data_IF_713146073503
#
_entry.id   IF_713146073503
#
_cell.length_a   1.000
_cell.length_b   1.000
_cell.length_c   1.000
_cell.angle_alpha   90.00
_cell.angle_beta   90.00
_cell.angle_gamma   90.00
#
_symmetry.space_group_name_H-M   'P 1'
#
loop_
_entity.id
_entity.type
_entity.pdbx_description
1 polymer ?
#
# COMPACT_ATOMS: atom_id res chain seq x y z
N UNK A 1 -47.76 -1.80 15.12
CA UNK A 1 -46.75 -1.81 14.23
C UNK A 1 -45.49 -3.13 14.33
N UNK A 2 -46.09 -4.25 13.48
CA UNK A 2 -45.06 -5.24 14.08
C UNK A 2 -43.62 -5.00 14.51
N UNK A 3 -42.71 -5.32 15.83
CA UNK A 3 -41.49 -5.13 15.54
C UNK A 3 -40.25 -6.28 15.06
N UNK A 4 -39.05 -5.50 14.63
CA UNK A 4 -38.35 -6.38 13.70
C UNK A 4 -37.84 -7.71 14.94
N UNK A 5 -38.05 -8.77 14.75
CA UNK A 5 -37.28 -10.45 15.18
C UNK A 5 -36.34 -10.37 15.60
N UNK A 6 -35.91 -10.56 16.61
CA UNK A 6 -34.41 -10.41 17.52
C UNK A 6 -33.82 -11.81 16.44
N UNK A 7 -32.34 -10.82 16.68
CA UNK A 7 -31.09 -11.46 15.25
C UNK A 7 -29.72 -11.87 16.91
N UNK A 8 -29.64 -13.17 15.93
CA UNK A 8 -28.44 -13.39 17.03
C UNK A 8 -27.15 -12.34 16.87
N UNK A 9 -26.38 -12.31 17.84
CA UNK A 9 -25.52 -11.36 17.85
C UNK A 9 -23.99 -11.46 17.26
N UNK A 10 -23.75 -10.62 16.44
CA UNK A 10 -22.74 -10.19 15.74
C UNK A 10 -21.55 -10.75 16.03
N UNK A 11 -21.41 -11.20 17.37
CA UNK A 11 -20.02 -12.07 17.46
C UNK A 11 -19.78 -13.01 17.16
N UNK A 12 -18.45 -13.47 16.34
CA UNK A 12 -18.70 -15.23 15.71
C UNK A 12 -18.67 -16.17 16.65
N UNK A 13 -19.61 -17.12 16.81
CA UNK A 13 -20.20 -18.03 17.29
C UNK A 13 -20.86 -17.49 18.94
N UNK A 14 -21.44 -16.66 18.73
CA UNK A 14 -22.79 -16.00 19.93
C UNK A 14 -23.43 -16.37 18.97
N UNK A 15 -24.67 -17.23 20.05
CA UNK A 15 -26.19 -17.08 20.09
C UNK A 15 -27.14 -16.61 20.86
N UNK A 16 -26.87 -15.07 21.41
CA UNK A 16 -27.32 -14.65 22.53
C UNK A 16 -28.53 -13.43 21.16
N UNK A 17 -29.61 -13.56 21.80
CA UNK A 17 -30.53 -12.87 20.55
C UNK A 17 -30.25 -11.47 21.35
N UNK A 18 -30.38 -10.09 20.37
CA UNK A 18 -30.29 -8.86 20.35
C UNK A 18 -31.40 -8.31 19.23
N UNK A 19 -31.75 -7.05 19.55
CA UNK A 19 -32.18 -6.40 18.51
C UNK A 19 -31.63 -5.86 17.43
N UNK A 20 -30.30 -5.66 17.65
CA UNK A 20 -29.32 -4.65 16.69
C UNK A 20 -28.06 -5.12 17.32
N UNK A 21 -27.04 -5.29 16.50
CA UNK A 21 -25.52 -5.10 16.74
C UNK A 21 -25.37 -6.28 17.89
N UNK A 22 -24.28 -6.41 19.09
CA UNK A 22 -23.76 -6.94 20.14
C UNK A 22 -24.48 -7.38 21.37
N UNK A 23 -24.47 -8.17 21.97
CA UNK A 23 -24.91 -8.51 23.49
C UNK A 23 -24.27 -7.55 24.67
N UNK A 24 -24.35 -7.46 25.44
CA UNK A 24 -24.12 -6.58 26.55
C UNK A 24 -22.20 -7.44 26.93
N UNK A 25 -21.85 -8.44 26.54
CA UNK A 25 -20.96 -9.58 26.63
C UNK A 25 -20.35 -9.00 25.77
N UNK A 26 -20.78 -8.85 24.63
CA UNK A 26 -19.82 -8.62 23.50
C UNK A 26 -19.74 -6.31 22.86
N UNK A 27 -20.36 -6.48 23.71
CA UNK A 27 -20.32 -4.96 23.64
C UNK A 27 -18.99 -4.30 23.41
N UNK A 28 -18.80 -3.18 22.39
CA UNK A 28 -17.53 -2.70 22.20
C UNK A 28 -16.46 -3.83 21.10
N UNK A 29 -16.95 -4.99 21.10
CA UNK A 29 -15.98 -6.28 20.74
C UNK A 29 -16.22 -5.90 19.00
N UNK A 30 -16.51 -5.03 18.55
CA UNK A 30 -16.30 -4.57 17.24
C UNK A 30 -15.60 -5.41 16.31
N UNK A 31 -15.44 -5.51 14.98
CA UNK A 31 -14.29 -5.58 14.03
C UNK A 31 -13.19 -4.49 13.98
N UNK A 32 -14.14 -3.06 13.88
CA UNK A 32 -13.60 -1.96 13.92
C UNK A 32 -13.14 -1.25 15.26
N UNK A 33 -13.53 -1.91 16.44
CA UNK A 33 -13.05 -1.66 17.39
C UNK A 33 -11.55 -2.17 17.83
N UNK A 34 -11.38 -3.62 17.63
CA UNK A 34 -10.19 -4.25 17.07
C UNK A 34 -9.29 -3.99 16.38
N UNK A 35 -9.55 -3.53 15.05
CA UNK A 35 -8.67 -2.74 13.90
C UNK A 35 -7.85 -1.81 14.35
N UNK A 36 -8.51 -0.93 15.13
CA UNK A 36 -8.02 0.67 15.18
C UNK A 36 -8.70 1.71 14.30
N UNK A 37 -8.33 2.87 14.66
CA UNK A 37 -9.41 3.92 13.25
C UNK A 37 -7.74 3.62 12.77
N UNK A 38 -8.29 4.35 11.30
CA UNK A 38 -7.08 4.68 10.43
C UNK A 38 -6.09 5.27 10.46
N UNK A 39 -6.04 6.36 11.45
CA UNK A 39 -4.91 6.87 11.82
C UNK A 39 -3.92 6.22 12.94
N UNK A 40 -4.42 5.19 13.38
CA UNK A 40 -3.66 4.49 14.74
C UNK A 40 -2.95 3.57 14.21
N UNK A 41 -3.51 3.22 12.35
CA UNK A 41 -3.11 1.95 11.63
C UNK A 41 -1.90 2.69 11.06
N UNK A 42 -1.26 4.15 10.88
CA UNK A 42 -0.66 4.96 10.38
C UNK A 42 -1.08 5.53 8.98
N UNK A 43 -2.22 5.66 8.73
CA UNK A 43 -2.82 6.66 7.95
C UNK A 43 -3.60 7.98 8.23
N UNK A 44 -2.43 8.17 8.66
CA UNK A 44 -2.95 9.92 9.55
C UNK A 44 -2.68 11.24 8.42
N UNK A 45 -2.73 12.06 9.02
CA UNK A 45 -1.96 13.46 8.41
C UNK A 45 -0.98 13.42 7.46
N UNK A 46 0.14 12.92 7.98
CA UNK A 46 1.17 12.36 7.57
C UNK A 46 1.31 11.43 6.07
N UNK A 47 0.67 10.52 6.22
CA UNK A 47 0.45 9.31 5.04
C UNK A 47 -0.53 10.49 4.20
N UNK A 48 -1.25 11.20 4.21
CA UNK A 48 -1.87 11.96 3.01
C UNK A 48 -1.14 12.68 2.50
N UNK A 49 -0.48 13.71 2.67
CA UNK A 49 0.21 14.55 2.62
C UNK A 49 1.44 13.80 1.73
N UNK A 50 2.01 12.31 1.95
CA UNK A 50 2.79 11.98 1.18
C UNK A 50 2.14 10.91 0.29
N UNK A 51 1.11 10.91 0.25
CA UNK A 51 0.34 10.41 -0.97
C UNK A 51 -0.16 10.96 -1.77
N UNK A 52 -0.56 12.24 -1.80
CA UNK A 52 -0.59 13.05 -2.37
C UNK A 52 0.35 13.83 -3.43
N UNK A 53 1.65 14.02 -2.60
CA UNK A 53 2.89 14.71 -3.71
C UNK A 53 3.27 13.29 -4.66
N UNK A 54 3.01 12.04 -3.53
CA UNK A 54 3.68 11.09 -4.60
C UNK A 54 2.76 10.71 -6.18
N UNK A 55 1.51 10.38 -6.00
CA UNK A 55 0.65 10.45 -6.91
C UNK A 55 0.91 11.87 -8.16
N UNK A 56 0.97 13.17 -7.46
CA UNK A 56 1.41 13.58 -8.50
C UNK A 56 2.68 13.71 -9.19
N UNK A 57 3.50 13.25 -8.73
CA UNK A 57 4.88 12.71 -9.22
C UNK A 57 4.95 11.74 -10.21
N UNK A 58 3.96 10.79 -9.62
CA UNK A 58 4.36 9.63 -9.82
C UNK A 58 2.43 9.28 -10.62
N UNK A 59 1.99 9.82 -11.85
CA UNK A 59 0.97 10.02 -12.38
C UNK A 59 0.03 8.87 -13.37
N UNK A 60 0.98 7.91 -13.63
CA UNK A 60 0.53 6.13 -14.16
C UNK A 60 0.83 5.33 -13.46
N UNK A 61 -0.16 4.21 -13.42
CA UNK A 61 0.11 2.81 -12.60
C UNK A 61 1.21 2.46 -13.41
N UNK A 62 1.68 1.71 -12.48
CA UNK A 62 3.17 0.70 -12.73
C UNK A 62 2.91 -0.69 -13.54
N UNK A 63 1.69 -0.91 -13.41
CA UNK A 63 1.09 -2.13 -14.00
C UNK A 63 1.63 -3.28 -13.91
N UNK A 64 2.34 -3.28 -12.81
CA UNK A 64 3.69 -5.06 -12.48
C UNK A 64 2.50 -6.46 -12.57
N UNK A 65 1.75 -6.42 -13.04
CA UNK A 65 0.46 -7.36 -13.43
C UNK A 65 0.02 -7.52 -14.32
N UNK A 66 0.63 -6.58 -15.62
CA UNK A 66 0.34 -6.71 -17.07
C UNK A 66 -1.48 -6.85 -17.33
N UNK A 67 -1.62 -6.07 -16.70
CA UNK A 67 -3.31 -5.56 -16.39
C UNK A 67 -3.58 -5.02 -17.46
N UNK A 68 -3.09 -3.94 -18.05
CA UNK A 68 -2.96 -2.79 -19.30
C UNK A 68 -2.93 -3.40 -20.13
N UNK A 69 -2.20 -4.37 -20.52
CA UNK A 69 -1.86 -4.65 -22.30
C UNK A 69 -1.66 -3.32 -23.05
N UNK A 70 -0.59 -2.42 -22.67
CA UNK A 70 0.22 -1.51 -23.09
C UNK A 70 -0.35 -0.40 -22.92
N UNK A 71 -1.53 -0.35 -22.44
CA UNK A 71 -2.83 1.37 -22.09
C UNK A 71 -1.70 2.02 -21.15
N UNK A 72 -2.16 3.17 -21.11
CA UNK A 72 -1.30 3.81 -20.20
C UNK A 72 -2.60 4.36 -19.02
N UNK A 73 -2.69 3.81 -18.01
CA UNK A 73 -3.51 3.90 -16.92
C UNK A 73 -3.22 4.65 -15.76
N UNK A 74 -3.97 5.94 -15.45
CA UNK A 74 -4.11 6.91 -14.61
C UNK A 74 -3.89 6.19 -12.97
N UNK A 75 -2.93 6.50 -11.87
CA UNK A 75 -3.01 5.79 -10.63
C UNK A 75 -3.61 6.67 -10.18
N UNK A 76 -4.46 6.10 -8.83
CA UNK A 76 -5.35 6.56 -8.12
C UNK A 76 -5.28 6.35 -7.02
N UNK A 77 -4.30 5.17 -6.35
CA UNK A 77 -3.66 4.81 -5.54
C UNK A 77 -2.01 4.77 -4.99
N UNK A 78 -1.81 5.23 -3.76
CA UNK A 78 -0.13 5.04 -3.63
C UNK A 78 -0.12 3.47 -2.76
N UNK A 79 0.24 2.22 -3.37
CA UNK A 79 0.32 1.35 -2.41
C UNK A 79 1.23 1.00 -1.93
N UNK A 80 1.54 0.49 -0.66
CA UNK A 80 2.65 0.16 -0.24
C UNK A 80 3.34 -1.18 -0.74
N UNK A 81 4.25 -1.35 -1.16
CA UNK A 81 5.10 -2.49 -1.51
C UNK A 81 5.06 -3.76 -0.48
N UNK A 82 6.05 -2.84 0.96
CA UNK A 82 5.65 -3.94 1.95
C UNK A 82 5.01 -3.38 2.64
N UNK A 83 3.56 -4.24 3.20
CA UNK A 83 2.42 -3.32 3.87
C UNK A 83 3.01 -3.27 4.99
N UNK A 84 1.85 -2.14 5.75
CA UNK A 84 2.68 -1.72 7.05
C UNK A 84 2.44 -2.83 8.15
N UNK A 85 1.85 -3.51 7.95
CA UNK A 85 1.39 -4.50 9.01
C UNK A 85 2.28 -5.50 8.84
N UNK A 86 3.75 -5.63 8.21
CA UNK A 86 4.46 -6.02 7.79
C UNK A 86 5.96 -5.41 8.14
N UNK A 87 5.68 -4.15 8.33
CA UNK A 87 7.08 -3.20 8.87
C UNK A 87 7.40 -2.36 7.43
N UNK A 88 6.56 -2.22 6.33
CA UNK A 88 6.53 -1.33 5.80
C UNK A 88 6.43 0.38 6.01
N UNK A 89 7.25 1.15 5.52
CA UNK A 89 7.62 2.46 5.83
C UNK A 89 6.58 3.56 4.36
N UNK A 90 6.58 4.94 5.30
CA UNK A 90 6.18 5.62 4.01
C UNK A 90 7.31 6.08 2.96
N UNK A 91 8.43 5.74 2.98
CA UNK A 91 8.81 6.04 1.81
C UNK A 91 8.82 6.02 0.76
N UNK A 92 9.26 7.00 -0.10
CA UNK A 92 9.04 6.97 -1.76
C UNK A 92 8.96 5.41 -2.21
N UNK A 93 10.57 5.04 -1.91
CA UNK A 93 10.97 3.78 -2.48
C UNK A 93 9.92 2.39 -2.02
N UNK A 94 9.28 2.73 -0.72
CA UNK A 94 8.20 1.51 -0.64
C UNK A 94 6.56 1.91 -1.21
N UNK A 95 6.31 3.04 -2.10
CA UNK A 95 5.68 3.41 -2.39
C UNK A 95 5.31 2.60 -3.98
N UNK A 96 4.22 2.03 -4.71
CA UNK A 96 3.80 1.88 -5.94
C UNK A 96 2.64 2.76 -6.81
N UNK A 97 2.58 3.24 -7.67
CA UNK A 97 1.41 4.21 -7.78
C UNK A 97 0.76 2.89 -8.78
N UNK A 98 -0.63 2.63 -8.44
CA UNK A 98 -1.68 1.97 -8.78
C UNK A 98 -3.03 2.07 -9.12
N UNK A 99 -3.40 2.02 -10.03
CA UNK A 99 -5.19 1.64 -10.70
C UNK A 99 -6.07 1.52 -9.39
N UNK A 100 -6.87 1.16 -9.76
CA UNK A 100 -8.14 0.47 -8.50
C UNK A 100 -8.09 -1.01 -8.85
N UNK A 101 -7.75 -1.46 -10.01
CA UNK A 101 -8.14 -2.81 -11.10
C UNK A 101 -6.77 -2.99 -10.59
N UNK A 102 -5.32 -2.82 -10.22
CA UNK A 102 -3.93 -3.19 -10.47
C UNK A 102 -4.15 -3.73 -8.69
N UNK A 103 -4.82 -2.25 -7.97
CA UNK A 103 -4.68 -2.78 -6.25
C UNK A 103 -5.88 -3.80 -5.97
N UNK A 104 -7.06 -4.11 -6.30
CA UNK A 104 -7.62 -5.00 -6.09
C UNK A 104 -7.02 -6.49 -6.20
N UNK A 105 -6.11 -6.49 -7.58
CA UNK A 105 -5.73 -7.92 -8.04
C UNK A 105 -4.57 -8.29 -6.84
N UNK A 106 -3.97 -7.01 -6.20
CA UNK A 106 -2.84 -7.10 -5.48
C UNK A 106 -3.23 -8.03 -4.17
N UNK A 107 -4.29 -6.77 -3.65
CA UNK A 107 -5.33 -8.04 -2.25
C UNK A 107 -5.85 -8.76 -2.18
N UNK A 108 -6.25 -9.60 -3.61
CA UNK A 108 -7.18 -10.56 -3.67
C UNK A 108 -5.69 -11.46 -3.68
N UNK A 109 -4.44 -11.13 -4.64
CA UNK A 109 -3.18 -12.89 -4.87
C UNK A 109 -2.31 -12.45 -3.78
N UNK A 110 -2.27 -11.08 -2.55
CA UNK A 110 -1.00 -11.27 -1.67
C UNK A 110 -1.72 -10.98 -0.48
N UNK A 111 -2.12 -9.71 -0.63
CA UNK A 111 -2.76 -9.08 1.36
C UNK A 111 -3.98 -9.98 1.66
N UNK A 112 -3.95 -11.31 1.58
CA UNK A 112 -4.94 -12.34 2.22
C UNK A 112 -6.59 -11.81 2.27
N UNK A 113 -6.78 -10.52 1.06
CA UNK A 113 -8.29 -10.43 0.49
C UNK A 113 -9.08 -11.80 0.47
N UNK A 114 -10.73 -11.54 1.22
CA UNK A 114 -11.87 -12.54 1.14
C UNK A 114 -11.48 -13.81 2.09
N UNK A 115 -10.54 -13.81 2.54
CA UNK A 115 -9.95 -14.42 3.83
C UNK A 115 -9.47 -15.43 3.39
N UNK A 116 -8.50 -15.32 2.27
CA UNK A 116 -7.65 -16.41 2.25
C UNK A 116 -6.52 -15.44 2.86
N UNK A 117 -5.53 -16.74 3.15
CA UNK A 117 -3.77 -17.00 4.49
C UNK A 117 -3.10 -16.14 3.26
N UNK A 118 -2.84 -14.56 3.83
CA UNK A 118 -1.86 -13.90 2.94
C UNK A 118 -0.39 -14.99 3.51
N UNK A 119 0.45 -14.80 1.75
CA UNK A 119 1.35 -15.84 1.91
C UNK A 119 2.64 -14.73 2.76
N UNK A 120 2.97 -15.24 4.17
CA UNK A 120 3.61 -14.87 5.21
C UNK A 120 5.13 -15.22 4.05
N UNK A 121 5.56 -14.23 3.93
CA UNK A 121 7.22 -14.02 3.23
C UNK A 121 7.91 -13.86 4.28
N UNK A 122 7.68 -15.38 5.34
CA UNK A 122 8.85 -15.25 5.95
C UNK A 122 10.05 -14.88 6.07
N UNK A 123 10.29 -13.77 6.44
CA UNK A 123 12.10 -13.27 6.12
C UNK A 123 13.50 -13.95 5.93
N UNK A 124 13.71 -14.60 4.97
CA UNK A 124 15.02 -14.96 5.27
C UNK A 124 16.15 -13.59 5.40
N UNK A 125 16.54 -13.72 6.83
CA UNK A 125 17.22 -13.20 7.27
C UNK A 125 18.93 -13.26 6.26
N UNK A 126 18.86 -13.12 5.32
CA UNK A 126 20.15 -12.81 4.79
C UNK A 126 21.14 -11.92 5.77
N UNK A 127 22.19 -13.06 6.64
CA UNK A 127 23.28 -12.55 6.59
C UNK A 127 24.34 -11.71 5.62
N UNK A 128 24.91 -10.70 5.99
CA UNK A 128 25.93 -10.21 5.40
C UNK A 128 27.19 -11.53 4.99
N UNK A 129 27.28 -11.13 3.92
CA UNK A 129 28.92 -12.02 3.83
C UNK A 129 29.31 -11.29 2.61
N UNK A 130 30.59 -10.30 2.78
CA UNK A 130 31.46 -9.19 2.68
C UNK A 130 31.90 -9.93 1.34
N UNK A 131 31.35 -9.60 0.21
CA UNK A 131 33.17 -9.43 -0.87
C UNK A 131 32.54 -8.76 -1.82
N UNK A 132 32.97 -7.37 -1.61
CA UNK A 132 33.37 -6.31 -2.70
C UNK A 132 34.81 -6.77 -3.95
N UNK A 133 34.65 -7.27 -4.86
CA UNK A 133 35.25 -7.44 -5.56
C UNK A 133 34.75 -6.77 -6.81
N UNK A 134 35.97 -5.06 -6.95
CA UNK A 134 36.02 -4.25 -7.75
C UNK A 134 35.77 -4.99 -9.41
N UNK A 135 35.06 -4.65 -10.36
CA UNK A 135 35.28 -4.41 -11.50
C UNK A 135 34.72 -3.41 -12.26
N UNK A 136 35.57 -2.84 -12.87
CA UNK A 136 35.56 -1.02 -13.77
C UNK A 136 34.94 -1.92 -14.87
N UNK A 137 34.00 -1.36 -15.48
CA UNK A 137 33.67 -1.54 -16.35
C UNK A 137 32.35 0.26 -16.94
N UNK A 138 33.32 1.01 -17.90
CA UNK A 138 33.08 2.38 -18.32
C UNK A 138 31.84 2.69 -19.02
N UNK A 139 31.30 3.33 -18.97
CA UNK A 139 30.12 4.01 -19.52
C UNK A 139 30.22 5.49 -19.96
N UNK A 140 29.95 5.73 -21.10
CA UNK A 140 30.40 6.89 -21.74
C UNK A 140 29.86 8.20 -21.37
N UNK A 141 30.37 9.46 -21.47
CA UNK A 141 29.95 10.78 -21.14
C UNK A 141 28.65 11.03 -22.52
N UNK A 142 27.04 10.59 -22.25
CA UNK A 142 26.99 11.75 -22.59
C UNK A 142 25.61 12.18 -22.36
N UNK A 143 25.20 12.89 -21.24
CA UNK A 143 24.13 13.72 -21.74
C UNK A 143 24.48 14.66 -20.35
N UNK A 144 24.47 16.52 -20.44
CA UNK A 144 24.28 17.66 -19.61
C UNK A 144 23.45 17.43 -18.51
N UNK A 145 22.84 17.26 -17.18
CA UNK A 145 22.81 17.59 -16.28
C UNK A 145 22.79 19.06 -15.69
N UNK A 146 21.76 19.89 -16.00
CA UNK A 146 22.03 21.07 -15.36
C UNK A 146 21.30 21.12 -13.92
N UNK A 147 22.11 21.68 -12.89
CA UNK A 147 21.77 21.88 -11.48
C UNK A 147 21.13 23.25 -11.06
N UNK A 148 19.41 22.62 -10.70
CA UNK A 148 18.58 23.25 -10.08
C UNK A 148 18.80 23.13 -8.89
N UNK A 149 20.14 22.85 -7.87
CA UNK A 149 20.21 22.76 -6.46
C UNK A 149 19.76 24.19 -6.04
N UNK A 150 18.26 24.70 -5.13
CA UNK A 150 18.22 25.21 -3.79
C UNK A 150 16.61 24.31 -2.89
N UNK A 151 16.79 23.36 -2.75
CA UNK A 151 15.85 23.28 -1.95
C UNK A 151 16.60 21.61 -1.26
N UNK A 152 17.42 21.41 -0.52
CA UNK A 152 17.82 20.50 0.44
C UNK A 152 17.23 19.21 0.37
N UNK A 153 16.63 18.73 -0.37
CA UNK A 153 16.57 17.24 -0.57
C UNK A 153 17.13 16.32 -1.52
N UNK A 154 17.60 15.21 -1.30
CA UNK A 154 18.30 14.28 -2.59
C UNK A 154 17.18 13.58 -3.60
N UNK A 155 17.36 13.95 -4.35
CA UNK A 155 17.16 13.67 -5.68
C UNK A 155 15.86 12.81 -6.41
N UNK A 156 14.83 14.08 -6.47
CA UNK A 156 13.82 13.10 -7.45
C UNK A 156 13.81 12.99 -9.02
N UNK A 157 13.91 12.27 -9.76
CA UNK A 157 14.02 12.20 -11.10
C UNK A 157 12.61 12.01 -12.02
N UNK A 158 12.17 12.89 -12.64
CA UNK A 158 11.50 13.34 -13.59
C UNK A 158 11.36 13.06 -15.07
N UNK A 159 10.97 12.30 -14.90
CA UNK A 159 11.26 11.70 -17.09
C UNK A 159 10.27 12.40 -17.85
N UNK A 160 10.43 13.75 -18.29
CA UNK A 160 9.33 13.87 -19.21
C UNK A 160 9.40 13.73 -20.98
N UNK A 161 8.61 12.79 -21.60
CA UNK A 161 8.96 12.43 -22.77
C UNK A 161 8.53 14.10 -23.77
N UNK A 162 9.96 13.83 -24.51
CA UNK A 162 9.85 14.88 -25.80
C UNK A 162 8.75 14.99 -26.55
N UNK A 163 7.68 15.92 -26.88
CA UNK A 163 7.22 16.31 -27.68
C UNK A 163 8.16 16.18 -29.06
N UNK A 164 7.59 15.37 -30.25
CA UNK A 164 8.39 15.49 -31.55
C UNK A 164 7.31 16.88 -32.11
#
# INVERSE_FOLDING_TARGET
>A
MPSSPKKPCAYPGCSSLVIRGYCERHHGSGYDARRGTSTQRGYGYAWRKIRDAFLRANPWCSDAYGLHKGETIRATQADHKIPKSQGGTDDWSNLDPKCDRCHSHKTAKEDGGFGNQSKGRGGKKVSASSNVNRAQGQHEKNSQCENFGNYGWPEVWVCLPRNQ
#
